data_IF_665804802466
#
_entry.id   IF_665804802466
#
_cell.length_a   1.000
_cell.length_b   1.000
_cell.length_c   1.000
_cell.angle_alpha   90.00
_cell.angle_beta   90.00
_cell.angle_gamma   90.00
#
_symmetry.space_group_name_H-M   'P 1'
#
loop_
_entity.id
_entity.type
_entity.pdbx_description
1 polymer ?
#
# COMPACT_ATOMS: atom_id res chain seq x y z
N UNK A 1 20.60 -5.68 4.42
CA UNK A 1 19.88 -5.85 5.32
C UNK A 1 18.52 -6.28 5.03
N UNK A 2 17.85 -6.99 5.11
CA UNK A 2 16.36 -7.29 4.59
C UNK A 2 15.64 -5.78 5.04
N UNK A 3 14.79 -5.25 4.27
CA UNK A 3 14.26 -4.19 4.17
C UNK A 3 12.65 -4.10 4.29
N UNK A 4 12.28 -5.79 4.04
CA UNK A 4 11.22 -6.39 4.30
C UNK A 4 10.84 -7.71 4.67
N UNK A 5 10.47 -8.27 5.66
CA UNK A 5 10.40 -9.68 6.20
C UNK A 5 9.08 -9.62 6.60
N UNK A 6 8.39 -11.02 6.29
CA UNK A 6 7.32 -11.70 6.37
C UNK A 6 7.68 -13.09 7.47
N UNK A 7 7.12 -13.11 8.45
CA UNK A 7 7.51 -14.08 9.02
C UNK A 7 6.11 -15.33 9.55
N UNK A 8 5.58 -15.66 8.86
CA UNK A 8 4.27 -16.85 9.27
C UNK A 8 2.99 -16.18 9.16
N UNK A 9 3.41 -15.56 8.19
CA UNK A 9 1.98 -14.13 8.48
C UNK A 9 0.66 -15.42 7.27
N UNK A 10 -0.34 -14.76 8.41
CA UNK A 10 -1.60 -15.78 7.78
C UNK A 10 -2.67 -14.28 8.09
N UNK A 11 -3.56 -14.71 6.85
CA UNK A 11 -4.50 -13.91 6.95
C UNK A 11 -5.71 -13.74 6.38
N UNK A 12 -6.74 -14.09 7.64
CA UNK A 12 -8.41 -14.80 6.94
C UNK A 12 -9.44 -14.05 6.86
N UNK A 13 -10.03 -14.61 6.38
CA UNK A 13 -11.27 -13.85 6.30
C UNK A 13 -12.31 -14.28 6.60
N UNK A 14 -13.52 -13.92 7.42
CA UNK A 14 -14.58 -14.65 8.03
C UNK A 14 -16.38 -14.09 7.37
N UNK A 15 -16.42 -15.45 6.76
CA UNK A 15 -17.59 -15.38 6.05
C UNK A 15 -18.70 -15.87 6.52
N UNK A 16 -19.57 -15.62 7.24
CA UNK A 16 -20.45 -16.84 7.91
C UNK A 16 -19.86 -17.72 8.85
N UNK A 17 -19.91 -19.13 8.32
CA UNK A 17 -19.64 -20.02 8.70
C UNK A 17 -18.18 -20.35 8.36
N UNK A 18 -17.57 -19.65 7.10
CA UNK A 18 -16.35 -20.59 6.42
C UNK A 18 -15.45 -19.33 6.88
N UNK A 19 -14.28 -20.10 6.99
CA UNK A 19 -13.09 -19.06 6.98
C UNK A 19 -12.23 -19.41 5.72
N UNK A 20 -11.83 -18.08 5.05
CA UNK A 20 -11.03 -18.24 4.04
C UNK A 20 -9.34 -17.69 4.21
N UNK A 21 -8.35 -18.63 4.05
CA UNK A 21 -6.83 -18.00 4.27
C UNK A 21 -6.68 -17.41 3.25
N UNK A 22 -7.05 -16.26 2.74
CA UNK A 22 -5.98 -15.68 1.66
C UNK A 22 -4.99 -15.24 1.74
N UNK A 23 -4.07 -15.58 2.85
CA UNK A 23 -2.63 -15.74 2.97
C UNK A 23 -2.66 -16.76 4.18
N UNK A 24 -1.42 -17.99 4.03
CA UNK A 24 -1.20 -18.74 4.97
C UNK A 24 -0.12 -19.07 4.60
N UNK A 25 0.86 -18.96 6.29
CA UNK A 25 1.80 -19.32 6.69
C UNK A 25 3.01 -18.49 5.64
N UNK A 26 2.96 -17.64 5.39
CA UNK A 26 3.83 -17.09 4.18
C UNK A 26 4.89 -16.37 4.80
N UNK A 27 6.36 -16.97 4.64
CA UNK A 27 7.62 -16.27 5.05
C UNK A 27 8.36 -16.07 3.77
N UNK A 28 9.12 -14.80 3.82
CA UNK A 28 10.10 -14.37 2.83
C UNK A 28 10.62 -13.34 3.06
N UNK A 29 11.69 -12.82 1.88
CA UNK A 29 12.19 -11.62 2.54
C UNK A 29 12.49 -10.91 1.22
N UNK A 30 12.27 -9.51 1.47
CA UNK A 30 12.94 -8.41 0.04
C UNK A 30 14.49 -7.82 1.20
N UNK A 31 14.83 -7.16 -0.02
CA UNK A 31 16.27 -6.76 0.46
C UNK A 31 16.60 -4.81 -0.02
N UNK A 32 16.87 -4.71 0.61
CA UNK A 32 16.99 -3.52 0.52
C UNK A 32 17.55 -2.71 -1.20
N UNK A 33 16.63 -1.98 -2.13
CA UNK A 33 17.09 -1.64 -3.10
C UNK A 33 16.65 -3.02 -4.37
N UNK A 34 16.05 -4.25 -3.71
CA UNK A 34 15.83 -5.08 -4.76
C UNK A 34 13.85 -4.63 -5.28
N UNK A 35 13.86 -4.44 -6.81
CA UNK A 35 12.98 -5.19 -7.67
C UNK A 35 12.46 -6.56 -7.61
N UNK A 36 11.27 -6.46 -7.02
CA UNK A 36 10.57 -7.46 -6.39
C UNK A 36 9.18 -8.13 -7.17
N UNK A 37 8.96 -9.63 -7.56
CA UNK A 37 8.03 -9.37 -8.68
C UNK A 37 6.88 -10.46 -7.86
N UNK A 38 5.53 -10.44 -7.47
CA UNK A 38 4.80 -11.56 -6.61
C UNK A 38 3.78 -12.41 -8.23
N UNK A 39 4.33 -13.44 -8.62
CA UNK A 39 3.44 -14.08 -9.22
C UNK A 39 2.18 -15.11 -8.42
N UNK A 40 1.63 -15.03 -9.39
CA UNK A 40 0.50 -16.18 -9.32
C UNK A 40 -0.71 -16.13 -10.30
N UNK A 41 -1.51 -17.10 -10.01
CA UNK A 41 -3.14 -17.15 -10.25
C UNK A 41 -4.16 -15.98 -10.14
N UNK A 42 -5.25 -15.76 -10.24
CA UNK A 42 -6.12 -14.98 -9.55
C UNK A 42 -6.58 -15.45 -7.94
N UNK A 43 -7.03 -15.00 -7.24
CA UNK A 43 -7.28 -15.48 -5.72
C UNK A 43 -5.92 -16.03 -5.28
N UNK A 44 -4.86 -15.98 -5.53
CA UNK A 44 -4.12 -16.76 -4.57
C UNK A 44 -3.20 -15.74 -3.63
N UNK A 45 -4.16 -14.38 -3.28
CA UNK A 45 -3.42 -13.90 -2.29
C UNK A 45 -2.89 -12.62 -2.62
N UNK A 46 -2.27 -12.85 -3.87
CA UNK A 46 -1.08 -11.59 -4.45
C UNK A 46 -1.97 -9.94 -3.95
N UNK A 47 -2.97 -9.72 -3.66
CA UNK A 47 -3.09 -8.04 -3.68
C UNK A 47 -3.95 -8.08 -1.80
N UNK A 48 -3.59 -9.54 -1.44
CA UNK A 48 -3.97 -9.36 0.21
C UNK A 48 -2.73 -9.61 0.89
N UNK A 49 -1.40 -9.70 0.01
CA UNK A 49 -0.23 -9.72 0.17
C UNK A 49 0.16 -8.05 0.64
N UNK A 50 0.12 -7.37 -0.60
CA UNK A 50 0.86 -6.12 -0.47
C UNK A 50 -0.41 -4.84 -0.04
N UNK A 51 -1.62 -5.63 0.56
CA UNK A 51 -2.54 -4.88 1.32
C UNK A 51 -1.97 -4.71 2.51
N UNK A 52 -1.83 -6.25 3.39
CA UNK A 52 -0.41 -6.25 3.96
C UNK A 52 0.60 -5.61 4.66
N UNK A 53 1.45 -5.72 3.64
CA UNK A 53 2.56 -4.98 3.37
C UNK A 53 2.13 -2.78 3.68
N UNK A 54 0.94 -3.11 3.17
CA UNK A 54 1.08 -1.64 2.37
C UNK A 54 0.21 -1.16 3.75
N UNK A 55 -0.09 -2.05 4.60
CA UNK A 55 -1.13 -1.37 6.19
C UNK A 55 -2.22 -0.57 5.80
N UNK A 56 -2.82 -1.44 4.65
CA UNK A 56 -4.28 -0.85 4.24
C UNK A 56 -4.87 -2.53 5.74
N UNK A 57 -4.58 -3.80 5.66
CA UNK A 57 -5.44 -4.58 6.22
C UNK A 57 -4.58 -5.02 7.53
N UNK A 58 -4.46 -5.67 8.45
CA UNK A 58 -3.91 -6.18 9.42
C UNK A 58 -3.68 -7.83 9.34
N UNK A 59 -2.99 -8.53 9.87
CA UNK A 59 -2.17 -9.72 8.97
C UNK A 59 -2.81 -10.33 10.70
N UNK A 60 -3.71 -11.54 10.37
CA UNK A 60 -4.06 -12.39 11.40
C UNK A 60 -3.69 -13.00 12.22
N UNK A 61 -2.34 -13.57 11.91
CA UNK A 61 -1.53 -13.90 13.04
C UNK A 61 0.22 -13.44 12.00
N UNK A 62 1.35 -13.99 12.93
CA UNK A 62 2.91 -13.24 12.22
C UNK A 62 3.04 -11.94 12.40
N UNK A 63 4.26 -11.68 11.45
CA UNK A 63 4.93 -10.64 11.94
C UNK A 63 5.32 -10.01 10.52
N UNK A 64 5.46 -8.57 10.02
CA UNK A 64 5.75 -7.89 8.88
C UNK A 64 6.60 -6.83 9.58
N UNK A 65 8.20 -7.08 9.09
CA UNK A 65 9.00 -6.00 9.69
C UNK A 65 9.42 -5.34 8.62
N UNK A 66 8.83 -4.14 8.50
CA UNK A 66 9.52 -3.36 7.06
C UNK A 66 10.59 -1.86 7.58
N UNK A 67 12.13 -1.95 7.70
CA UNK A 67 12.61 -1.70 7.97
C UNK A 67 12.81 -1.89 9.26
N UNK A 68 12.80 -3.03 9.93
CA UNK A 68 13.26 -3.18 11.21
C UNK A 68 11.99 -3.26 12.37
N UNK A 69 10.98 -2.25 11.78
CA UNK A 69 9.88 -2.35 12.43
C UNK A 69 8.69 -3.09 12.44
N UNK A 70 7.87 -4.03 13.49
CA UNK A 70 6.72 -4.84 13.21
C UNK A 70 5.45 -4.28 13.02
N UNK A 71 5.32 -3.83 11.61
CA UNK A 71 4.01 -2.83 11.03
C UNK A 71 2.96 -3.46 11.53
N UNK A 72 2.66 -5.05 11.60
CA UNK A 72 1.31 -5.85 12.03
C UNK A 72 1.05 -5.65 13.50
N UNK A 73 1.67 -5.27 14.40
CA UNK A 73 1.76 -4.47 15.61
C UNK A 73 1.05 -3.20 15.73
N UNK A 74 1.28 -2.69 14.57
CA UNK A 74 0.59 -0.85 14.58
C UNK A 74 -0.88 -0.47 14.64
N UNK A 75 -0.94 -0.10 15.88
CA UNK A 75 -2.57 0.82 15.95
C UNK A 75 -2.80 1.93 14.43
N UNK A 76 -4.11 2.32 14.59
CA UNK A 76 -4.47 2.93 13.32
C UNK A 76 -3.54 4.17 12.99
N UNK A 77 -3.26 4.79 14.12
CA UNK A 77 -2.67 5.89 13.85
C UNK A 77 -1.15 5.82 13.55
N UNK A 78 -0.37 5.00 14.03
CA UNK A 78 0.91 4.21 13.32
C UNK A 78 0.76 3.95 11.93
N UNK A 79 -0.23 2.71 11.08
CA UNK A 79 -0.15 2.57 10.33
C UNK A 79 -0.70 4.05 9.41
N UNK A 80 -1.22 5.30 9.88
CA UNK A 80 -1.97 6.06 8.34
C UNK A 80 -0.77 6.81 8.69
N UNK A 81 0.57 7.06 9.49
CA UNK A 81 1.74 7.72 9.41
C UNK A 81 2.32 6.60 8.41
N UNK A 82 2.42 5.60 8.87
CA UNK A 82 3.50 4.63 7.42
C UNK A 82 2.83 4.88 6.36
N UNK A 83 1.89 4.94 6.19
CA UNK A 83 1.26 5.15 4.73
C UNK A 83 1.58 6.25 3.82
N UNK A 84 1.69 7.13 4.85
CA UNK A 84 1.45 8.89 4.65
C UNK A 84 3.20 9.06 4.30
N UNK A 85 4.10 7.93 5.21
CA UNK A 85 5.83 8.42 4.99
C UNK A 85 6.47 7.42 4.84
N UNK A 86 6.18 6.15 4.37
CA UNK A 86 6.68 4.83 4.70
C UNK A 86 6.46 4.48 3.12
N UNK A 87 5.05 4.00 2.47
CA UNK A 87 4.94 3.58 1.34
C UNK A 87 4.07 4.59 0.16
N UNK A 88 4.61 4.31 -1.04
CA UNK A 88 3.81 4.40 -2.28
C UNK A 88 3.14 3.80 -2.81
N UNK A 89 1.51 3.82 -3.01
CA UNK A 89 0.92 2.71 -3.14
C UNK A 89 0.20 3.52 -4.71
N UNK A 90 0.45 2.12 -5.55
CA UNK A 90 -0.24 2.11 -6.78
C UNK A 90 -1.33 0.99 -7.13
N UNK A 91 -2.71 1.80 -7.09
CA UNK A 91 -3.63 0.74 -7.64
C UNK A 91 -3.94 0.29 -8.23
N UNK A 92 -4.62 -0.92 -8.42
CA UNK A 92 -5.25 -1.41 -10.03
C UNK A 92 -6.41 -0.66 -10.58
N UNK A 93 -7.31 -0.06 -10.00
CA UNK A 93 -8.52 0.84 -9.97
C UNK A 93 -7.69 2.49 -9.26
N UNK A 94 -8.03 3.57 -10.86
CA UNK A 94 -7.44 4.59 -9.96
C UNK A 94 -7.47 5.24 -8.91
N UNK A 95 -8.82 5.20 -8.20
CA UNK A 95 -9.36 5.38 -6.82
C UNK A 95 -9.05 7.04 -6.69
N UNK A 96 -9.31 7.73 -7.75
CA UNK A 96 -9.92 8.88 -8.58
C UNK A 96 -11.48 9.42 -7.89
N UNK A 97 -10.95 10.76 -7.30
CA UNK A 97 -12.44 11.49 -6.93
C UNK A 97 -12.72 11.96 -8.25
N UNK A 98 -14.20 11.51 -8.75
CA UNK A 98 -14.59 11.73 -9.87
C UNK A 98 -14.93 13.14 -10.48
N UNK A 99 -15.47 13.96 -8.97
CA UNK A 99 -15.94 15.28 -8.92
C UNK A 99 -14.89 16.59 -9.03
N UNK A 100 -13.27 15.74 -8.89
CA UNK A 100 -12.17 16.64 -8.31
C UNK A 100 -10.89 17.12 -10.02
N UNK A 101 -10.60 17.71 -10.31
CA UNK A 101 -9.59 17.75 -11.53
C UNK A 101 -8.29 17.20 -11.13
N UNK A 102 -7.32 16.35 -12.01
CA UNK A 102 -6.64 15.66 -12.06
C UNK A 102 -5.43 16.99 -10.72
N UNK A 103 -5.28 18.01 -10.62
CA UNK A 103 -4.67 18.45 -9.89
C UNK A 103 -5.46 18.53 -8.19
N UNK A 104 -6.34 18.50 -8.10
CA UNK A 104 -7.24 18.09 -7.11
C UNK A 104 -6.85 16.98 -6.26
N UNK A 105 -7.15 16.58 -7.26
CA UNK A 105 -7.08 14.77 -6.69
C UNK A 105 -5.50 14.32 -6.43
N UNK A 106 -4.68 15.27 -6.96
CA UNK A 106 -3.08 15.32 -6.75
C UNK A 106 -2.76 16.02 -5.53
N UNK A 107 -3.65 17.29 -5.27
CA UNK A 107 -3.07 17.88 -3.80
C UNK A 107 -3.80 17.58 -2.67
N UNK A 108 -4.81 16.39 -3.05
CA UNK A 108 -5.59 15.94 -1.32
C UNK A 108 -4.05 15.13 -0.63
N UNK A 109 -3.14 14.73 -1.40
CA UNK A 109 -1.93 13.87 -0.50
C UNK A 109 -1.25 14.96 0.42
N UNK A 110 -0.98 16.69 -0.17
CA UNK A 110 -0.92 17.33 0.95
C UNK A 110 -1.28 17.94 2.28
N UNK A 111 -2.36 17.22 2.78
CA UNK A 111 -3.43 17.43 4.04
C UNK A 111 -2.88 16.62 4.48
N UNK A 112 -2.28 15.16 4.07
CA UNK A 112 -1.80 13.98 5.02
C UNK A 112 -0.20 13.81 5.36
N UNK A 113 0.59 14.27 4.43
CA UNK A 113 1.89 14.39 3.92
C UNK A 113 2.64 15.65 3.75
N UNK A 114 2.91 16.54 4.65
CA UNK A 114 3.70 17.63 4.75
C UNK A 114 4.83 18.17 3.90
N UNK A 115 5.83 17.35 3.59
CA UNK A 115 6.63 17.33 3.03
C UNK A 115 6.22 17.23 0.99
N UNK A 116 4.68 17.05 1.04
CA UNK A 116 4.58 16.32 -0.45
C UNK A 116 4.94 17.11 -1.41
N UNK A 117 5.35 16.90 -2.29
CA UNK A 117 5.89 17.56 -3.83
C UNK A 117 4.50 18.31 -4.10
N UNK A 118 4.62 20.09 -4.59
CA UNK A 118 3.46 20.72 -5.01
C UNK A 118 3.14 19.43 -6.02
N UNK A 119 1.35 19.74 -6.08
CA UNK A 119 1.01 19.27 -7.41
C UNK A 119 1.18 19.65 -8.22
N UNK A 120 1.36 20.74 -8.89
CA UNK A 120 1.74 21.17 -10.14
C UNK A 120 3.16 20.52 -10.67
N UNK A 121 4.37 20.36 -10.02
CA UNK A 121 4.91 19.83 -10.09
C UNK A 121 5.04 18.20 -10.61
N UNK A 122 4.23 17.80 -9.72
CA UNK A 122 4.37 16.11 -9.47
C UNK A 122 3.98 16.03 -11.18
N UNK A 123 2.34 16.48 -11.88
CA UNK A 123 1.99 16.18 -13.14
C UNK A 123 2.83 16.62 -13.82
N UNK A 124 3.52 17.77 -13.28
CA UNK A 124 4.76 18.02 -14.72
C UNK A 124 5.62 17.30 -15.11
N UNK A 125 6.27 16.33 -13.74
CA UNK A 125 6.97 15.82 -14.22
C UNK A 125 6.95 14.55 -14.51
N UNK A 126 5.49 13.74 -14.51
CA UNK A 126 4.48 12.74 -15.27
C UNK A 126 4.12 13.64 -17.14
N UNK A 127 4.55 14.15 -17.44
CA UNK A 127 3.33 15.05 -18.76
C UNK A 127 1.96 15.48 -18.53
N UNK A 128 1.55 15.58 -17.73
CA UNK A 128 0.33 15.71 -17.31
C UNK A 128 0.02 17.10 -17.06
N UNK A 129 1.38 18.34 -17.28
CA UNK A 129 0.64 19.45 -16.98
C UNK A 129 -0.53 20.42 -17.66
N UNK A 130 -0.84 19.90 -18.96
CA UNK A 130 -2.13 20.48 -19.73
C UNK A 130 -3.41 20.08 -19.09
N UNK A 131 -2.99 18.68 -18.42
CA UNK A 131 -4.32 17.91 -18.43
C UNK A 131 -4.64 17.94 -16.59
N UNK A 132 -4.28 19.03 -16.05
CA UNK A 132 -4.02 19.28 -14.43
C UNK A 132 -5.93 19.91 -14.03
N UNK A 133 -6.39 20.42 -15.01
CA UNK A 133 -7.89 20.87 -14.62
C UNK A 133 -8.54 20.02 -15.27
N UNK A 134 -8.48 18.84 -16.43
CA UNK A 134 -9.09 17.91 -16.52
C UNK A 134 -9.86 16.97 -15.54
N UNK A 135 -11.17 16.45 -15.54
CA UNK A 135 -11.52 15.51 -14.82
C UNK A 135 -11.86 14.17 -14.95
N UNK A 136 -11.23 13.47 -14.15
CA UNK A 136 -10.87 11.84 -14.31
C UNK A 136 -12.39 11.22 -15.62
#
# INVERSE_FOLDING_TARGET
MAQIEFKNVTKQYFTGTHIINALDDASFKVNDGEFTVILGPSGAGKSTLLNLLGGIELATNGEIIVNGNNIAAYNDKKLTKYRATDVGFVFQFYNLIPTLTALENVDLVREICPNATAAEAALESVGLKEQRYQFP
#
